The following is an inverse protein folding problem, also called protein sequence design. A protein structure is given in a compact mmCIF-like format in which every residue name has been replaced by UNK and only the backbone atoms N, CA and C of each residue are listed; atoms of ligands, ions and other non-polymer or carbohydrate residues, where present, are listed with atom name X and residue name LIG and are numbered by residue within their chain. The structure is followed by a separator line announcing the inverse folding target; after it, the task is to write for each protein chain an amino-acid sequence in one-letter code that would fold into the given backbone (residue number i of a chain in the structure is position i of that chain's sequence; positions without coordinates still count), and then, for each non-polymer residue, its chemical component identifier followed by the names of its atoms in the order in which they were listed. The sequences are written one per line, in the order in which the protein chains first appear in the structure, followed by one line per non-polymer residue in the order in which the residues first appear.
data_IF_844894521728
#
_entry.id   IF_844894521728
#
_cell.length_a   1.000
_cell.length_b   1.000
_cell.length_c   1.000
_cell.angle_alpha   90.00
_cell.angle_beta   90.00
_cell.angle_gamma   90.00
#
_symmetry.space_group_name_H-M   'P 1'
#
loop_
_entity.id
_entity.type
_entity.pdbx_description
1 polymer ?
#
# COMPACT_ATOMS: atom_id res chain seq x y z
N UNK A 1 -2.50 -5.52 9.44
CA UNK A 1 -1.91 -6.02 8.17
C UNK A 1 -1.64 -4.78 7.31
N UNK A 2 -2.87 -4.04 6.50
CA UNK A 2 -2.43 -2.90 5.60
C UNK A 2 -1.06 -1.98 5.83
N UNK A 3 -1.19 -1.62 6.91
CA UNK A 3 -0.18 -0.62 7.37
C UNK A 3 0.56 -0.84 7.23
N UNK A 4 1.36 -2.28 7.87
CA UNK A 4 2.64 -2.99 7.83
C UNK A 4 3.02 -3.02 6.06
N UNK A 5 2.34 -3.59 5.12
CA UNK A 5 2.41 -3.74 3.63
C UNK A 5 3.04 -2.22 3.69
N UNK A 6 2.03 -1.52 4.03
CA UNK A 6 2.70 0.08 3.45
C UNK A 6 3.68 0.62 3.95
N UNK A 7 4.65 -0.06 4.69
CA UNK A 7 5.76 0.13 5.71
C UNK A 7 6.68 -0.24 4.82
N UNK A 8 6.60 -1.96 4.62
CA UNK A 8 7.13 -2.62 3.59
C UNK A 8 7.65 -2.09 2.32
N UNK A 9 6.47 -1.66 1.77
CA UNK A 9 6.61 -1.17 0.28
C UNK A 9 7.65 0.04 0.00
N UNK A 10 7.38 0.65 1.01
CA UNK A 10 8.22 2.57 1.89
C UNK A 10 9.64 1.60 1.54
N UNK A 11 9.78 0.99 2.33
CA UNK A 11 11.62 0.14 3.14
C UNK A 11 12.05 0.04 1.76
N UNK A 12 10.98 -1.46 0.70
CA UNK A 12 11.89 -1.73 -0.28
C UNK A 12 12.02 -0.36 -1.48
N UNK A 13 11.10 0.28 -1.56
CA UNK A 13 11.29 1.40 -2.20
C UNK A 13 12.33 2.38 -2.16
N UNK A 14 12.86 2.11 -1.10
CA UNK A 14 13.90 3.11 -0.23
C UNK A 14 15.02 2.77 -0.68
N UNK A 15 15.09 1.49 -0.39
CA UNK A 15 16.58 0.32 -0.79
C UNK A 15 17.03 0.71 -2.61
N UNK A 16 16.28 0.87 -3.39
CA UNK A 16 16.59 0.53 -4.53
C UNK A 16 16.52 2.41 -4.93
N UNK A 17 15.91 3.54 -4.41
CA UNK A 17 15.75 4.88 -4.46
C UNK A 17 17.00 5.48 -4.27
N UNK A 18 18.18 5.06 -3.34
CA UNK A 18 19.04 5.64 -2.73
C UNK A 18 18.69 5.92 -1.05
N UNK A 19 17.51 5.57 -0.37
CA UNK A 19 16.96 6.17 0.68
C UNK A 19 15.40 6.09 0.44
N UNK A 20 14.70 6.59 2.03
CA UNK A 20 13.62 6.83 2.22
C UNK A 20 13.16 7.90 1.75
N UNK A 21 14.68 8.95 2.21
CA UNK A 21 14.42 10.29 1.99
C UNK A 21 14.13 11.13 0.12
N UNK A 22 14.35 9.92 -0.75
CA UNK A 22 13.92 10.10 -2.00
C UNK A 22 13.12 9.56 -2.55
N UNK A 23 11.81 9.43 -1.78
CA UNK A 23 10.51 8.53 -2.34
C UNK A 23 9.44 10.36 -1.63
N UNK A 24 8.87 10.83 -2.62
CA UNK A 24 8.40 11.91 -2.30
C UNK A 24 6.93 11.79 -2.11
N UNK A 25 6.56 10.68 -2.88
CA UNK A 25 4.84 10.70 -2.84
C UNK A 25 4.33 9.71 -3.25
N UNK A 26 3.16 9.02 -3.48
CA UNK A 26 2.57 7.80 -3.94
C UNK A 26 1.73 7.87 -4.97
N UNK A 27 1.48 7.58 -5.80
CA UNK A 27 1.10 8.24 -7.03
C UNK A 27 -0.30 6.84 -7.57
N UNK A 28 -0.03 5.32 -7.14
CA UNK A 28 -0.90 4.35 -6.81
C UNK A 28 -0.87 3.12 -6.10
N UNK A 29 -1.74 3.39 -5.35
CA UNK A 29 -1.82 1.85 -4.77
C UNK A 29 -2.61 0.67 -5.04
N UNK A 30 -2.44 -0.91 -4.97
CA UNK A 30 -3.58 -2.11 -5.19
C UNK A 30 -3.27 -2.41 -4.09
N UNK A 31 -4.26 -2.80 -3.31
CA UNK A 31 -4.37 -3.61 -2.27
C UNK A 31 -5.34 -5.15 -2.44
N UNK A 32 -4.70 -6.34 -2.01
CA UNK A 32 -5.30 -7.73 -2.12
C UNK A 32 -5.80 -7.98 -0.35
N UNK A 33 -6.70 -8.02 -0.50
CA UNK A 33 -7.38 -8.87 0.99
C UNK A 33 -7.88 -9.87 0.35
N UNK A 34 -6.97 -11.08 1.43
CA UNK A 34 -7.47 -12.42 1.15
C UNK A 34 -8.86 -12.46 2.12
N UNK A 35 -9.63 -13.04 1.43
CA UNK A 35 -11.20 -13.00 1.61
C UNK A 35 -12.03 -14.25 1.29
N UNK A 36 -13.05 -14.48 1.96
CA UNK A 36 -13.64 -15.33 0.76
C UNK A 36 -15.24 -14.28 -0.11
N UNK A 37 -15.59 -14.38 -0.80
CA UNK A 37 -16.60 -14.11 -1.54
C UNK A 37 -17.80 -13.31 -0.97
N UNK A 38 -18.34 -13.52 -0.01
CA UNK A 38 -19.15 -12.67 0.19
C UNK A 38 -18.61 -11.56 1.55
N UNK A 39 -17.09 -11.24 1.67
CA UNK A 39 -16.46 -10.42 1.99
C UNK A 39 -16.83 -9.29 1.63
N UNK A 40 -17.21 -8.14 1.88
CA UNK A 40 -17.25 -6.68 1.32
C UNK A 40 -16.22 -5.53 1.86
N UNK A 41 -15.84 -5.55 3.09
CA UNK A 41 -15.00 -5.17 3.68
C UNK A 41 -13.67 -4.33 3.34
N UNK A 42 -13.24 -4.85 2.07
CA UNK A 42 -11.99 -4.52 1.08
C UNK A 42 -11.47 -2.47 1.49
N UNK A 43 -11.97 -2.20 0.98
CA UNK A 43 -12.12 -0.65 0.58
C UNK A 43 -11.06 -0.21 2.68
N UNK A 44 -12.32 -0.42 3.51
CA UNK A 44 -11.53 -0.49 4.52
C UNK A 44 -10.69 -0.74 5.31
N UNK A 45 -10.30 -2.20 4.96
CA UNK A 45 -8.65 -2.67 5.16
C UNK A 45 -7.70 -1.83 4.54
N UNK A 46 -7.99 -1.72 3.07
CA UNK A 46 -7.07 -0.57 2.57
C UNK A 46 -7.18 0.39 2.98
N UNK A 47 -7.74 1.60 3.31
CA UNK A 47 -8.18 2.59 4.07
C UNK A 47 -6.52 2.62 5.21
N UNK A 48 -6.55 1.41 6.11
CA UNK A 48 -5.31 1.25 6.32
C UNK A 48 -3.66 1.71 6.16
N UNK A 49 -3.33 1.35 4.35
CA UNK A 49 -2.37 1.63 4.02
C UNK A 49 -2.66 3.32 3.17
N UNK A 50 -3.47 3.74 2.77
CA UNK A 50 -4.04 4.85 2.48
C UNK A 50 -3.94 6.16 3.77
N UNK A 51 -4.30 5.58 4.66
CA UNK A 51 -4.33 7.02 5.74
C UNK A 51 -2.77 6.94 6.03
N UNK A 52 -2.29 5.76 5.86
CA UNK A 52 -0.67 5.79 6.14
C UNK A 52 0.14 6.91 5.19
N UNK A 53 -0.13 6.83 4.11
CA UNK A 53 0.43 7.45 2.93
C UNK A 53 0.00 8.50 2.77
N UNK A 54 -1.12 9.33 3.28
CA UNK A 54 -1.32 11.05 3.80
C UNK A 54 -0.58 11.20 5.32
N UNK A 55 -0.40 10.21 6.09
CA UNK A 55 0.33 10.39 6.92
C UNK A 55 1.74 10.45 7.42
N UNK A 56 2.25 10.18 6.21
CA UNK A 56 3.74 10.43 5.93
C UNK A 56 4.13 11.65 4.70
N UNK A 57 3.52 11.38 3.55
CA UNK A 57 3.50 12.08 2.19
C UNK A 57 3.22 13.24 2.54
N UNK A 58 1.84 13.60 3.74
CA UNK A 58 1.02 14.52 3.52
C UNK A 58 0.10 14.84 1.92
N UNK A 59 0.21 15.76 1.59
CA UNK A 59 -0.64 16.00 0.06
C UNK A 59 -0.53 15.41 -0.93
N UNK A 60 0.87 14.57 -1.36
CA UNK A 60 1.66 13.50 -2.03
C UNK A 60 1.38 12.58 -1.73
N UNK A 61 0.60 12.07 -0.95
CA UNK A 61 0.77 11.14 -0.16
C UNK A 61 -1.17 10.45 -0.53
N UNK A 62 -1.77 11.32 -1.49
CA UNK A 62 -3.34 11.01 -2.27
C UNK A 62 -2.32 10.53 -3.53
N UNK A 63 -3.20 9.33 -3.18
CA UNK A 63 -2.97 8.37 -4.79
C UNK A 63 -4.45 7.88 -5.37
N UNK A 64 -4.27 7.36 -6.61
CA UNK A 64 -5.39 6.19 -6.82
C UNK A 64 -5.01 5.47 -6.36
N UNK A 65 -6.10 4.19 -6.09
CA UNK A 65 -6.78 2.78 -5.84
C UNK A 65 -7.27 2.02 -6.27
N UNK A 66 -6.45 0.55 -6.09
CA UNK A 66 -7.82 -0.24 -6.11
C UNK A 66 -7.70 -1.54 -4.93
N UNK A 67 -9.08 -1.84 -4.44
CA UNK A 67 -9.25 -2.49 -3.02
C UNK A 67 -9.97 -4.07 -3.88
N UNK A 68 -9.43 -5.17 -3.60
CA UNK A 68 -9.49 -6.71 -4.24
C UNK A 68 -9.99 -7.53 -3.60
N UNK A 69 -10.86 -8.50 -3.50
CA UNK A 69 -10.81 -9.74 -2.61
C UNK A 69 -9.55 -10.59 -3.45
N UNK A 70 -8.95 -11.64 -2.57
CA UNK A 70 -8.10 -12.89 -3.61
C UNK A 70 -8.92 -13.90 -2.68
N UNK A 71 -8.77 -15.47 -2.99
CA UNK A 71 -9.53 -16.08 -2.36
C UNK A 71 -7.82 -16.88 -1.09
N UNK A 72 -6.88 -16.59 -1.29
CA UNK A 72 -5.42 -16.34 -0.69
C UNK A 72 -4.28 -15.99 -0.82
N UNK A 73 -3.40 -15.17 -0.49
CA UNK A 73 -2.08 -14.84 -0.64
C UNK A 73 -0.23 -15.41 -0.01
N UNK A 74 0.67 -15.19 -0.92
CA UNK A 74 1.49 -15.86 -0.11
C UNK A 74 1.39 -16.28 1.03
N UNK A 75 2.27 -17.27 1.54
CA UNK A 75 2.65 -17.42 3.08
C UNK A 75 1.47 -17.46 3.40
N UNK A 76 0.23 -17.44 3.45
CA UNK A 76 -0.95 -17.78 3.87
C UNK A 76 -0.91 -15.84 4.60
N UNK A 77 -0.66 -14.84 3.76
CA UNK A 77 -0.79 -13.50 4.05
C UNK A 77 -2.36 -13.09 4.08
N UNK A 78 -2.34 -12.16 4.96
CA UNK A 78 -3.80 -11.61 4.87
C UNK A 78 -4.10 -10.07 4.02
N UNK A 79 -3.13 -9.58 4.11
CA UNK A 79 -2.76 -8.23 2.86
C UNK A 79 -1.72 -8.13 2.18
N UNK A 80 -1.82 -8.10 0.89
CA UNK A 80 -0.77 -7.61 -0.32
C UNK A 80 -0.57 -6.23 -0.20
N UNK A 81 -0.04 -5.58 -0.73
CA UNK A 81 0.02 -4.40 -1.37
C UNK A 81 1.32 -3.97 -2.42
N UNK A 82 1.04 -3.58 -3.37
CA UNK A 82 1.44 -3.01 -4.50
C UNK A 82 1.93 -1.36 -4.19
N UNK A 83 3.04 -0.47 -4.92
CA UNK A 83 2.79 0.88 -4.57
C UNK A 83 3.56 1.39 -5.98
N UNK A 84 3.07 1.95 -6.65
CA UNK A 84 4.07 3.12 -7.66
C UNK A 84 4.42 4.10 -7.08
N UNK A 85 5.44 5.23 -6.67
CA UNK A 85 5.83 6.13 -5.68
C UNK A 85 6.43 7.01 -6.67
N UNK A 86 6.65 8.10 -6.59
CA UNK A 86 7.22 9.10 -7.20
C UNK A 86 8.64 9.16 -6.19
N UNK A 87 9.70 9.93 -7.11
CA UNK A 87 11.09 10.20 -6.68
C UNK A 87 11.46 11.43 -7.01
N UNK A 88 11.66 11.68 -5.95
CA UNK A 88 12.40 13.42 -5.74
C UNK A 88 13.80 14.04 -6.88
N UNK A 89 13.23 14.72 -7.76
CA UNK A 89 13.87 15.22 -8.97
C UNK A 89 16.09 14.83 -8.51
#
# INVERSE_FOLDING_TARGET
AAKCCGLNAIAAAGAVAGGVDSICGVLQIRVYVASDAGFEGHSTIANGVSDLMVAIFGDEGKHTRVAMGSIGLPLGATVEVEAVFSLAE
#
